data_IF_805201454904
#
_entry.id   IF_805201454904
#
_cell.length_a   1.000
_cell.length_b   1.000
_cell.length_c   1.000
_cell.angle_alpha   90.00
_cell.angle_beta   90.00
_cell.angle_gamma   90.00
#
_symmetry.space_group_name_H-M   'P 1'
#
loop_
_entity.id
_entity.type
_entity.pdbx_description
1 polymer ?
#
# COMPACT_ATOMS: atom_id res chain seq x y z
N UNK A 1 -27.24 -7.16 -26.32
CA UNK A 1 -27.85 -8.63 -25.30
C UNK A 1 -28.81 -7.92 -24.24
N UNK A 2 -29.97 -8.29 -24.69
CA UNK A 2 -31.05 -7.71 -23.66
C UNK A 2 -31.26 -9.29 -22.73
N UNK A 3 -31.34 -8.79 -21.38
CA UNK A 3 -31.21 -9.60 -20.34
C UNK A 3 -32.66 -9.93 -19.79
N UNK A 4 -33.11 -10.57 -19.49
CA UNK A 4 -34.52 -10.93 -19.03
C UNK A 4 -34.69 -10.68 -17.68
N UNK A 5 -36.11 -10.20 -17.31
CA UNK A 5 -36.11 -9.31 -16.03
C UNK A 5 -37.11 -10.92 -15.45
N UNK A 6 -36.42 -11.73 -14.15
CA UNK A 6 -37.30 -12.25 -13.61
C UNK A 6 -36.57 -14.38 -12.86
N UNK A 7 -35.50 -14.23 -12.46
CA UNK A 7 -35.02 -15.64 -11.98
C UNK A 7 -35.07 -15.23 -10.37
N UNK A 8 -35.49 -15.88 -9.73
CA UNK A 8 -34.86 -15.92 -8.43
C UNK A 8 -33.56 -16.06 -8.01
N UNK A 9 -33.12 -15.29 -7.39
CA UNK A 9 -31.91 -15.28 -6.72
C UNK A 9 -31.86 -16.52 -5.48
N UNK A 10 -31.59 -17.71 -6.05
CA UNK A 10 -31.08 -18.82 -4.58
C UNK A 10 -29.76 -18.31 -4.33
N UNK A 11 -29.41 -17.92 -3.02
CA UNK A 11 -28.58 -17.90 -2.65
C UNK A 11 -27.27 -18.98 -2.62
N UNK A 12 -26.41 -18.53 -3.78
CA UNK A 12 -25.07 -19.28 -3.91
C UNK A 12 -24.07 -19.22 -2.56
N UNK A 13 -24.14 -20.05 -1.52
CA UNK A 13 -23.43 -20.01 -0.96
C UNK A 13 -21.56 -20.61 -1.36
N UNK A 14 -21.07 -19.32 -1.30
CA UNK A 14 -19.66 -19.85 -1.73
C UNK A 14 -18.71 -20.99 -0.34
N UNK A 15 -18.03 -22.24 -1.14
CA UNK A 15 -17.36 -23.23 -0.28
C UNK A 15 -16.80 -23.52 -1.27
N UNK A 16 -15.30 -23.56 -1.01
CA UNK A 16 -14.47 -24.39 -2.58
C UNK A 16 -13.80 -25.17 -1.36
N UNK A 17 -13.67 -26.53 -2.12
CA UNK A 17 -12.39 -27.58 -1.86
C UNK A 17 -12.27 -28.34 -2.69
N UNK A 18 -10.82 -28.22 -3.09
CA UNK A 18 -10.54 -29.59 -4.03
C UNK A 18 -8.78 -29.32 -4.06
N UNK A 19 -8.00 -29.80 -3.88
CA UNK A 19 -6.54 -29.75 -4.36
C UNK A 19 -6.06 -29.68 -5.82
N UNK A 20 -5.49 -29.20 -6.78
CA UNK A 20 -4.53 -29.03 -7.37
C UNK A 20 -3.07 -28.07 -7.26
N UNK A 21 -1.55 -29.01 -7.49
CA UNK A 21 -0.77 -28.36 -6.74
C UNK A 21 -0.18 -27.59 -8.23
N UNK A 22 -0.80 -26.43 -8.60
CA UNK A 22 0.41 -25.47 -9.09
C UNK A 22 -0.05 -24.37 -7.89
N UNK A 23 0.89 -23.56 -7.80
CA UNK A 23 0.42 -21.97 -6.75
C UNK A 23 -0.02 -21.01 -7.48
N UNK A 24 -1.46 -20.61 -7.84
CA UNK A 24 -1.64 -19.80 -8.70
C UNK A 24 -0.89 -17.98 -8.42
N UNK A 25 -0.75 -17.35 -9.12
CA UNK A 25 -0.39 -16.46 -8.61
C UNK A 25 -1.52 -15.67 -7.18
N UNK A 26 -0.58 -15.11 -6.36
CA UNK A 26 -1.52 -14.74 -5.04
C UNK A 26 -2.50 -13.51 -5.89
N UNK A 27 -3.44 -13.06 -5.14
CA UNK A 27 -4.33 -12.08 -5.52
C UNK A 27 -3.77 -11.00 -4.31
N UNK A 28 -3.50 -10.05 -4.99
CA UNK A 28 -2.62 -8.95 -3.84
C UNK A 28 -3.58 -8.02 -2.99
N UNK A 29 -3.74 -8.02 -1.82
CA UNK A 29 -4.34 -6.89 -1.23
C UNK A 29 -3.44 -5.71 -0.81
N UNK A 30 -4.12 -4.74 -0.58
CA UNK A 30 -2.89 -3.82 -0.13
C UNK A 30 -3.74 -2.99 0.71
N UNK A 31 -3.05 -2.66 1.41
CA UNK A 31 -3.16 -1.56 3.24
C UNK A 31 -3.48 -0.18 2.62
N UNK A 32 -4.09 0.59 2.71
CA UNK A 32 -4.54 2.04 2.80
C UNK A 32 -4.23 2.86 3.91
N UNK A 33 -3.51 3.59 4.26
CA UNK A 33 -3.11 4.32 5.52
C UNK A 33 -2.73 5.56 5.48
N UNK A 34 -3.24 6.78 6.06
CA UNK A 34 -2.67 7.96 5.51
C UNK A 34 -1.05 8.64 6.12
N UNK A 35 -1.26 9.84 6.33
CA UNK A 35 0.45 10.24 5.91
C UNK A 35 0.33 10.40 8.11
N UNK A 36 -0.61 9.70 8.82
CA UNK A 36 -0.14 9.93 10.20
C UNK A 36 1.34 8.71 10.57
N UNK A 37 1.43 8.01 9.89
CA UNK A 37 2.34 6.84 10.04
C UNK A 37 3.50 7.63 9.73
N UNK A 38 4.18 8.51 9.35
CA UNK A 38 5.50 8.97 9.60
C UNK A 38 6.93 8.64 10.01
N UNK A 39 6.60 7.95 11.71
CA UNK A 39 7.31 7.19 12.33
C UNK A 39 7.82 5.79 11.68
N UNK A 40 7.72 5.32 10.94
CA UNK A 40 8.23 3.93 10.30
C UNK A 40 9.31 4.48 8.77
N UNK A 41 10.23 4.75 9.12
CA UNK A 41 11.41 4.24 8.45
C UNK A 41 11.95 2.49 8.00
N UNK A 42 11.22 2.31 7.20
CA UNK A 42 11.62 1.19 5.87
C UNK A 42 10.14 0.73 5.22
N UNK A 43 10.62 0.74 3.82
CA UNK A 43 9.46 0.33 2.92
C UNK A 43 9.44 -1.30 2.70
N UNK A 44 10.41 -2.07 3.40
CA UNK A 44 10.67 -3.34 2.87
C UNK A 44 10.49 -4.32 4.04
N UNK A 45 10.09 -4.18 4.76
CA UNK A 45 9.37 -5.40 5.99
C UNK A 45 7.92 -5.17 6.43
N UNK A 46 7.15 -5.97 6.73
CA UNK A 46 5.64 -5.85 7.57
C UNK A 46 5.88 -5.23 8.92
N UNK A 47 6.11 -4.08 9.46
CA UNK A 47 6.44 -3.59 10.26
C UNK A 47 5.20 -3.42 11.37
N UNK A 48 4.84 -4.35 12.10
CA UNK A 48 4.14 -3.34 13.43
C UNK A 48 2.53 -3.08 13.03
N UNK A 49 1.73 -3.76 12.13
CA UNK A 49 0.07 -3.04 12.44
C UNK A 49 -0.05 -3.90 13.67
N UNK A 50 0.44 -4.74 14.14
CA UNK A 50 0.31 -5.71 15.40
C UNK A 50 0.38 -4.98 16.59
N UNK A 51 1.62 -4.01 16.40
CA UNK A 51 2.11 -2.94 18.00
C UNK A 51 1.73 -1.57 17.59
N UNK A 52 0.66 -1.08 16.60
CA UNK A 52 0.20 0.00 16.50
C UNK A 52 -1.08 0.18 16.92
N UNK A 53 -1.68 1.50 17.49
CA UNK A 53 -2.89 1.74 18.13
C UNK A 53 -3.93 1.46 16.99
N UNK A 54 -3.58 1.63 15.64
CA UNK A 54 -4.83 2.12 15.06
C UNK A 54 -5.50 0.77 14.21
N UNK A 55 -6.71 1.20 14.33
CA UNK A 55 -7.42 -0.33 13.44
C UNK A 55 -7.48 -0.27 12.64
N UNK A 56 -8.09 -1.39 11.91
CA UNK A 56 -7.99 -1.95 10.74
C UNK A 56 -9.87 -1.73 9.99
N UNK A 57 -9.88 -0.77 8.76
CA UNK A 57 -11.27 -1.14 8.34
C UNK A 57 -11.16 -2.45 7.11
N UNK A 58 -11.99 -3.50 7.49
CA UNK A 58 -12.42 -4.24 6.17
C UNK A 58 -13.56 -4.17 5.44
N UNK A 59 -13.33 -3.73 3.89
CA UNK A 59 -14.82 -3.45 3.45
C UNK A 59 -15.40 -4.80 3.52
N UNK A 60 -16.38 -5.48 4.05
CA UNK A 60 -16.95 -6.31 3.49
C UNK A 60 -18.13 -6.40 2.92
N UNK A 61 -18.34 -6.57 0.98
CA UNK A 61 -19.30 -6.72 0.82
C UNK A 61 -20.27 -8.11 0.69
N UNK A 62 -20.25 -9.12 1.54
CA UNK A 62 -20.72 -10.35 1.40
C UNK A 62 -20.76 -11.30 2.70
N UNK A 63 -20.15 -10.81 3.59
CA UNK A 63 -19.79 -11.89 5.12
C UNK A 63 -18.57 -12.69 4.73
N UNK A 64 -17.97 -12.79 3.83
CA UNK A 64 -16.52 -13.78 3.25
C UNK A 64 -15.58 -13.41 3.83
N UNK A 65 -15.14 -12.15 4.32
CA UNK A 65 -13.63 -11.43 4.58
C UNK A 65 -13.87 -12.04 6.10
N UNK A 66 -15.15 -11.66 6.66
CA UNK A 66 -15.62 -11.59 8.46
C UNK A 66 -15.55 -12.96 8.96
N UNK A 67 -15.88 -14.01 7.87
CA UNK A 67 -16.41 -15.49 8.03
C UNK A 67 -14.66 -16.28 8.02
N UNK A 68 -13.90 -15.96 7.36
CA UNK A 68 -12.84 -16.48 6.80
C UNK A 68 -11.38 -15.90 7.80
N UNK A 69 -11.59 -14.62 8.40
CA UNK A 69 -10.98 -14.07 10.06
C UNK A 69 -11.41 -14.59 10.78
N UNK A 70 -12.51 -15.35 11.04
CA UNK A 70 -13.08 -15.63 12.08
C UNK A 70 -12.63 -17.68 12.12
N UNK A 71 -12.61 -18.15 10.94
CA UNK A 71 -11.99 -19.29 11.29
C UNK A 71 -10.73 -20.04 10.92
N UNK A 72 -10.06 -19.35 10.44
CA UNK A 72 -8.70 -19.04 10.20
C UNK A 72 -7.74 -19.70 11.16
N UNK A 73 -6.98 -20.29 11.10
CA UNK A 73 -6.01 -21.30 12.60
C UNK A 73 -4.55 -20.22 12.24
N UNK A 74 -3.97 -19.39 10.99
CA UNK A 74 -3.24 -19.05 11.29
C UNK A 74 -2.86 -17.65 12.18
N UNK A 75 -1.70 -17.73 13.27
CA UNK A 75 -1.32 -16.84 14.48
C UNK A 75 -1.34 -15.55 14.43
N UNK A 76 -0.63 -15.35 12.77
CA UNK A 76 -0.94 -13.88 12.25
C UNK A 76 -1.86 -13.04 11.94
N UNK A 77 -2.83 -13.99 11.83
CA UNK A 77 -4.73 -13.26 11.63
C UNK A 77 -4.68 -13.71 12.63
N UNK A 78 -5.09 -14.03 13.47
CA UNK A 78 -5.45 -13.97 14.77
C UNK A 78 -5.02 -12.96 15.93
N UNK A 79 -3.80 -11.99 15.50
CA UNK A 79 -4.19 -10.65 16.11
C UNK A 79 -4.36 -9.81 15.32
N UNK A 80 -4.37 -10.15 14.03
CA UNK A 80 -5.35 -8.99 13.44
C UNK A 80 -6.96 -9.36 13.32
N UNK A 81 -7.45 -10.19 14.02
CA UNK A 81 -9.02 -10.23 14.19
C UNK A 81 -9.37 -9.33 15.45
N UNK A 82 -8.76 -9.23 16.52
CA UNK A 82 -8.64 -8.37 17.79
C UNK A 82 -8.96 -6.63 17.20
N UNK A 83 -7.91 -6.47 15.90
CA UNK A 83 -8.14 -4.87 15.19
C UNK A 83 -9.39 -4.91 14.52
N UNK A 84 -9.83 -5.69 13.70
CA UNK A 84 -10.78 -5.61 12.46
C UNK A 84 -12.22 -5.43 12.71
N UNK A 85 -12.80 -4.13 12.32
CA UNK A 85 -13.84 -3.47 12.28
C UNK A 85 -14.44 -3.83 10.73
N UNK A 86 -15.78 -4.02 10.47
CA UNK A 86 -16.15 -4.27 9.42
C UNK A 86 -17.22 -3.13 8.82
N UNK A 87 -17.03 -2.27 7.76
CA UNK A 87 -17.56 -0.93 7.04
C UNK A 87 -17.91 -1.30 6.06
N UNK A 88 -18.74 -0.34 5.72
CA UNK A 88 -19.76 -0.31 4.06
C UNK A 88 -17.89 0.34 3.72
N UNK A 89 -18.31 0.39 1.69
CA UNK A 89 -16.58 1.30 1.84
C UNK A 89 -16.88 2.29 1.66
N UNK A 90 -18.01 3.36 2.15
CA UNK A 90 -17.94 5.18 2.37
C UNK A 90 -17.07 5.24 3.86
N UNK A 91 -17.70 4.40 4.74
CA UNK A 91 -17.68 4.50 6.45
C UNK A 91 -16.22 4.27 6.20
N UNK A 92 -15.82 3.49 5.39
CA UNK A 92 -13.80 3.35 5.51
C UNK A 92 -12.98 4.27 5.33
N UNK A 93 -13.79 4.95 4.34
CA UNK A 93 -13.09 6.19 3.42
C UNK A 93 -12.64 7.22 4.53
N UNK A 94 -14.45 7.14 4.93
CA UNK A 94 -14.36 8.33 6.02
C UNK A 94 -13.40 8.10 7.31
N UNK A 95 -13.70 6.90 7.89
CA UNK A 95 -12.95 6.11 8.97
C UNK A 95 -10.96 6.45 8.96
N UNK A 96 -10.88 6.23 7.87
CA UNK A 96 -9.23 6.55 6.68
C UNK A 96 -8.59 8.03 6.86
N UNK A 97 -9.64 8.89 5.92
CA UNK A 97 -9.68 10.24 6.43
C UNK A 97 -9.54 10.81 7.70
N UNK A 98 -10.21 10.35 8.77
CA UNK A 98 -9.97 10.50 10.71
C UNK A 98 -8.77 10.07 10.50
N UNK A 99 -8.03 9.20 10.42
CA UNK A 99 -6.53 8.44 10.69
C UNK A 99 -7.02 8.00 11.52
N UNK A 100 -7.90 7.13 12.05
CA UNK A 100 -8.72 6.13 12.77
C UNK A 100 -8.55 4.62 12.49
N UNK A 101 -8.47 4.42 11.32
CA UNK A 101 -8.19 3.02 10.71
C UNK A 101 -7.43 2.88 9.33
N UNK A 102 -6.64 1.78 9.52
CA UNK A 102 -6.55 1.32 8.22
C UNK A 102 -7.01 0.98 7.07
N UNK A 103 -7.04 0.52 5.81
CA UNK A 103 -8.38 -0.24 4.95
C UNK A 103 -7.89 -1.05 4.69
N UNK A 104 -7.75 -2.37 4.07
CA UNK A 104 -7.86 -3.38 3.78
C UNK A 104 -8.88 -3.49 2.72
N UNK A 105 -8.66 -3.45 1.30
CA UNK A 105 -9.05 -3.91 -0.15
C UNK A 105 -8.73 -4.44 -0.73
N UNK A 106 -9.27 -5.13 -1.49
CA UNK A 106 -8.38 -5.94 -2.93
C UNK A 106 -8.09 -4.82 -4.01
N UNK A 107 -6.75 -5.18 -4.02
CA UNK A 107 -5.52 -4.29 -5.22
C UNK A 107 -6.63 -3.76 -6.39
N UNK A 108 -7.25 -4.46 -7.27
CA UNK A 108 -7.64 -4.10 -8.14
C UNK A 108 -8.78 -3.11 -8.07
N UNK A 109 -9.68 -3.12 -6.58
CA UNK A 109 -10.83 -2.10 -6.35
C UNK A 109 -9.77 -0.91 -5.91
N UNK A 110 -8.94 -0.85 -5.55
CA UNK A 110 -7.67 0.26 -4.72
C UNK A 110 -7.54 0.97 -6.34
N UNK A 111 -6.98 0.38 -6.93
CA UNK A 111 -6.73 0.85 -8.14
C UNK A 111 -7.32 1.33 -8.96
N UNK A 112 -8.68 0.91 -8.94
CA UNK A 112 -10.09 1.52 -10.03
C UNK A 112 -10.38 2.33 -9.00
N UNK A 113 -11.01 2.07 -7.79
CA UNK A 113 -12.12 3.03 -6.94
C UNK A 113 -11.68 4.09 -6.22
N UNK A 114 -10.64 3.53 -5.90
CA UNK A 114 -9.79 4.18 -4.40
C UNK A 114 -9.16 5.43 -5.21
N UNK A 115 -9.04 5.49 -6.01
CA UNK A 115 -8.01 6.30 -6.70
C UNK A 115 -9.09 7.64 -6.93
N UNK A 116 -10.54 7.14 -7.65
CA UNK A 116 -11.38 8.48 -7.65
C UNK A 116 -11.70 8.95 -6.11
N UNK A 117 -11.97 8.28 -5.91
CA UNK A 117 -12.49 9.15 -4.12
C UNK A 117 -11.98 10.13 -3.36
N UNK A 118 -10.17 8.99 -3.43
CA UNK A 118 -8.92 10.28 -2.48
C UNK A 118 -8.05 11.06 -3.36
N UNK A 119 -8.55 11.33 -4.52
CA UNK A 119 -7.85 12.07 -5.43
C UNK A 119 -7.30 13.12 -4.81
N UNK A 120 -7.77 13.97 -3.93
CA UNK A 120 -7.63 15.17 -3.01
C UNK A 120 -6.22 14.53 -1.66
N UNK A 121 -6.59 13.57 -1.26
CA UNK A 121 -6.01 13.24 -0.16
C UNK A 121 -4.51 12.58 0.13
N UNK A 122 -3.78 12.63 1.03
CA UNK A 122 -2.56 12.38 1.08
C UNK A 122 -2.46 10.40 1.54
N UNK A 123 -2.46 9.84 1.13
CA UNK A 123 -2.52 8.49 1.32
C UNK A 123 -1.76 7.72 1.03
N UNK A 124 -1.21 6.50 1.47
CA UNK A 124 -0.38 5.49 0.65
C UNK A 124 -1.13 4.34 1.05
N UNK A 125 -0.75 3.66 -0.64
CA UNK A 125 -0.42 1.96 -0.70
C UNK A 125 0.41 1.39 -0.42
N UNK A 126 0.12 0.27 0.17
CA UNK A 126 1.33 -0.60 0.68
C UNK A 126 0.32 -2.43 0.35
N UNK A 127 1.24 -2.89 -1.04
CA UNK A 127 0.91 -4.00 -1.58
C UNK A 127 1.67 -4.80 -0.68
N UNK A 128 0.33 -5.49 0.34
CA UNK A 128 0.81 -6.93 0.80
C UNK A 128 -0.71 -7.64 0.71
N UNK A 129 0.01 -9.31 0.65
CA UNK A 129 -1.06 -10.21 0.30
C UNK A 129 -1.01 -10.59 2.25
N UNK A 130 -2.59 -10.09 2.75
CA UNK A 130 -3.11 -10.84 3.83
C UNK A 130 -3.98 -12.10 3.49
N UNK A 131 -4.57 -11.75 2.44
CA UNK A 131 -5.46 -13.08 2.30
C UNK A 131 -5.43 -13.58 0.88
N UNK A 132 -4.74 -14.98 0.31
CA UNK A 132 -4.68 -15.64 -0.68
C UNK A 132 -5.90 -15.89 -1.02
N UNK A 133 -6.63 -14.59 -1.53
CA UNK A 133 -7.68 -14.87 -2.23
C UNK A 133 -7.20 -15.38 -3.88
N UNK A 134 -8.61 -16.03 -4.49
CA UNK A 134 -8.22 -16.71 -5.73
C UNK A 134 -10.14 -15.81 -6.25
N UNK A 135 -9.98 -15.65 -7.61
CA UNK A 135 -10.91 -15.13 -8.69
C UNK A 135 -11.12 -16.87 -8.98
N UNK A 136 -12.54 -17.43 -9.12
CA UNK A 136 -12.60 -18.44 -9.44
C UNK A 136 -13.91 -18.43 -10.62
N UNK A 137 -14.12 -19.44 -11.67
CA UNK A 137 -15.81 -19.55 -12.17
C UNK A 137 -16.71 -20.71 -11.36
N UNK A 138 -17.66 -20.41 -11.21
CA UNK A 138 -18.85 -20.86 -10.23
C UNK A 138 -19.70 -21.63 -11.44
N UNK A 139 -19.67 -22.87 -11.98
CA UNK A 139 -20.25 -24.14 -12.62
C UNK A 139 -21.28 -24.98 -11.92
N UNK A 140 -22.77 -24.91 -12.17
CA UNK A 140 -23.04 -25.83 -11.83
C UNK A 140 -22.78 -27.64 -11.99
N UNK A 141 -22.83 -28.13 -10.70
CA UNK A 141 -22.34 -29.66 -10.49
C UNK A 141 -22.94 -30.34 -11.84
N UNK A 142 -21.69 -31.16 -12.65
CA UNK A 142 -21.58 -31.67 -13.57
C UNK A 142 -21.50 -31.51 -14.75
N UNK A 143 -21.06 -29.61 -14.98
CA UNK A 143 -21.38 -29.38 -16.56
C UNK A 143 -20.31 -29.66 -17.22
N UNK A 144 -21.21 -30.71 -18.36
CA UNK A 144 -20.24 -31.51 -19.35
C UNK A 144 -18.93 -30.96 -19.57
N UNK A 145 -18.74 -29.44 -19.94
CA UNK A 145 -17.40 -29.03 -20.74
C UNK A 145 -16.64 -28.39 -20.05
N UNK A 146 -17.07 -28.06 -18.35
CA UNK A 146 -15.97 -27.81 -17.16
C UNK A 146 -14.13 -28.23 -17.76
N UNK A 147 -14.17 -29.53 -17.85
CA UNK A 147 -12.74 -29.91 -18.43
C UNK A 147 -12.51 -29.21 -19.51
N UNK A 148 -12.92 -28.93 -20.34
CA UNK A 148 -12.31 -28.18 -21.13
C UNK A 148 -12.35 -26.69 -21.08
N UNK A 149 -13.04 -25.80 -19.72
CA UNK A 149 -13.17 -24.52 -19.65
C UNK A 149 -11.74 -24.32 -19.04
N UNK A 150 -11.50 -25.06 -17.97
CA UNK A 150 -10.11 -25.22 -17.30
C UNK A 150 -9.05 -25.30 -18.32
N UNK A 151 -8.69 -26.29 -19.31
CA UNK A 151 -7.79 -26.21 -20.04
C UNK A 151 -7.64 -25.24 -20.84
N UNK A 152 -8.27 -24.37 -21.21
CA UNK A 152 -8.61 -23.19 -21.91
C UNK A 152 -7.91 -21.93 -21.07
N UNK A 153 -8.34 -22.19 -19.90
CA UNK A 153 -8.18 -21.09 -19.09
C UNK A 153 -7.05 -21.11 -18.88
N UNK A 154 -6.50 -22.18 -18.18
CA UNK A 154 -4.73 -22.65 -18.01
C UNK A 154 -3.81 -22.05 -19.32
N UNK A 155 -4.50 -22.41 -20.58
CA UNK A 155 -3.32 -21.77 -21.62
C UNK A 155 -3.21 -20.01 -21.81
N UNK A 156 -4.79 -19.64 -21.31
CA UNK A 156 -4.82 -18.46 -21.67
C UNK A 156 -4.01 -17.75 -20.57
N UNK A 157 -3.76 -18.08 -19.24
CA UNK A 157 -2.92 -18.11 -18.35
C UNK A 157 -1.25 -18.08 -18.46
N UNK A 158 -1.64 -19.14 -19.35
CA UNK A 158 0.42 -19.44 -19.41
C UNK A 158 0.59 -18.83 -20.63
N UNK A 159 0.11 -17.71 -21.41
CA UNK A 159 0.35 -17.21 -22.62
C UNK A 159 0.26 -15.95 -21.73
N UNK A 160 -0.05 -15.39 -20.87
CA UNK A 160 -0.31 -14.24 -20.62
C UNK A 160 -1.46 -13.28 -20.80
N UNK A 161 -2.60 -13.68 -21.27
CA UNK A 161 -3.35 -13.48 -22.18
C UNK A 161 -4.09 -12.45 -21.37
N UNK A 162 -4.60 -13.36 -19.92
CA UNK A 162 -5.66 -12.87 -18.89
C UNK A 162 -5.08 -11.75 -18.11
N UNK A 163 -3.37 -12.18 -18.27
CA UNK A 163 -2.86 -10.30 -17.45
C UNK A 163 -2.52 -9.39 -18.57
N UNK A 164 -2.63 -9.86 -19.82
CA UNK A 164 -2.72 -8.45 -20.59
C UNK A 164 -3.88 -7.83 -20.95
N UNK A 165 -5.54 -8.70 -20.93
CA UNK A 165 -6.52 -8.00 -20.44
C UNK A 165 -6.92 -7.26 -19.30
N UNK A 166 -6.46 -8.15 -18.09
CA UNK A 166 -6.29 -7.27 -17.36
C UNK A 166 -5.51 -5.46 -17.18
N UNK A 167 -4.14 -5.32 -17.79
CA UNK A 167 -4.07 -4.52 -17.58
C UNK A 167 -4.65 -3.36 -18.74
N UNK A 168 -4.89 -3.67 -20.05
CA UNK A 168 -6.36 -3.50 -20.84
C UNK A 168 -6.71 -2.63 -20.38
N UNK A 169 -8.03 -3.29 -19.74
CA UNK A 169 -9.07 -2.82 -18.79
C UNK A 169 -8.68 -1.87 -17.94
N UNK A 170 -7.82 -2.70 -16.97
CA UNK A 170 -7.53 -1.16 -16.02
C UNK A 170 -6.68 0.57 -17.07
N UNK A 171 -5.75 0.32 -17.85
CA UNK A 171 -5.87 1.33 -18.15
C UNK A 171 -6.41 1.96 -19.28
N UNK A 172 -8.14 1.53 -19.69
CA UNK A 172 -8.92 2.26 -20.55
C UNK A 172 -9.59 2.58 -19.36
N UNK A 173 -9.59 2.22 -17.84
CA UNK A 173 -10.94 2.87 -17.04
C UNK A 173 -10.09 3.82 -16.18
N UNK A 174 -8.24 4.18 -16.39
CA UNK A 174 -7.73 4.92 -16.00
C UNK A 174 -7.75 6.18 -16.68
N UNK A 175 -7.79 6.29 -18.10
CA UNK A 175 -8.31 6.76 -19.05
C UNK A 175 -9.70 7.66 -19.19
N UNK A 176 -10.66 7.05 -18.66
CA UNK A 176 -11.89 7.50 -18.46
C UNK A 176 -11.73 8.59 -17.37
N UNK A 177 -11.66 8.10 -16.03
CA UNK A 177 -11.09 8.69 -15.13
C UNK A 177 -10.58 9.61 -15.56
N UNK A 178 -9.44 9.89 -15.79
CA UNK A 178 -8.96 11.25 -16.42
C UNK A 178 -9.73 12.20 -17.18
N UNK A 179 -10.39 11.51 -18.28
CA UNK A 179 -10.80 12.36 -19.30
C UNK A 179 -12.51 13.00 -18.33
N UNK A 180 -12.98 12.00 -17.10
CA UNK A 180 -13.88 12.59 -16.42
C UNK A 180 -13.25 14.13 -15.92
N UNK A 181 -12.26 13.52 -15.38
CA UNK A 181 -11.18 15.08 -13.88
C UNK A 181 -11.04 15.94 -15.12
N UNK A 182 -10.61 16.08 -16.67
CA UNK A 182 -10.13 17.23 -17.23
C UNK A 182 -11.28 17.88 -17.49
N UNK A 183 -12.62 17.38 -17.63
CA UNK A 183 -13.79 18.42 -17.89
C UNK A 183 -14.40 19.23 -16.79
N UNK A 184 -14.08 18.25 -15.47
CA UNK A 184 -14.34 18.71 -14.39
C UNK A 184 -13.41 20.55 -14.06
N UNK A 185 -12.47 20.45 -14.58
CA UNK A 185 -11.50 21.96 -14.12
C UNK A 185 -10.71 21.60 -12.69
N UNK A 186 -10.59 20.45 -12.37
CA UNK A 186 -9.44 20.04 -11.93
C UNK A 186 -8.38 19.46 -12.37
N UNK A 187 -7.24 20.76 -12.26
CA UNK A 187 -6.31 20.52 -12.96
C UNK A 187 -4.96 19.72 -12.17
N UNK A 188 -4.87 18.45 -13.03
CA UNK A 188 -3.74 17.78 -12.27
C UNK A 188 -3.11 18.78 -11.68
N UNK A 189 -3.10 19.14 -10.28
CA UNK A 189 -1.80 19.32 -9.94
C UNK A 189 -0.42 18.08 -10.15
N UNK A 190 0.02 18.38 -11.29
CA UNK A 190 0.41 17.46 -11.57
C UNK A 190 2.00 17.56 -10.89
N UNK A 191 2.24 16.40 -9.45
CA UNK A 191 3.21 16.52 -8.67
C UNK A 191 4.47 17.19 -8.52
N UNK A 192 4.86 18.57 -8.70
CA UNK A 192 5.74 19.15 -8.94
C UNK A 192 6.89 19.09 -8.37
N UNK A 193 7.34 18.46 -9.33
CA UNK A 193 8.82 17.80 -8.64
C UNK A 193 9.33 18.62 -7.19
N UNK A 194 9.26 18.23 -6.40
CA UNK A 194 8.81 18.88 -4.79
C UNK A 194 10.25 19.97 -4.83
N UNK A 195 10.03 21.18 -4.89
CA UNK A 195 11.04 21.91 -5.21
C UNK A 195 12.27 21.93 -4.02
N UNK A 196 13.25 21.22 -4.25
CA UNK A 196 14.70 21.03 -3.36
C UNK A 196 14.19 22.37 -2.33
N UNK A 197 13.12 22.00 -0.85
CA UNK A 197 13.42 23.11 -0.37
C UNK A 197 15.18 22.89 0.85
N UNK A 198 15.04 24.51 1.33
CA UNK A 198 16.65 24.94 2.28
C UNK A 198 16.57 23.69 3.57
N UNK A 199 15.40 22.94 3.79
CA UNK A 199 15.71 22.43 4.81
C UNK A 199 16.70 21.17 4.63
N UNK A 200 16.29 20.52 3.15
CA UNK A 200 16.77 19.13 3.04
C UNK A 200 18.03 19.08 2.65
N UNK A 201 18.79 20.82 2.85
CA UNK A 201 20.43 21.40 2.42
C UNK A 201 20.42 21.49 4.02
N UNK A 202 19.99 21.48 4.92
CA UNK A 202 20.44 21.66 6.56
C UNK A 202 21.71 21.51 7.14
N UNK A 203 22.11 20.06 7.12
CA UNK A 203 22.70 18.85 7.41
C UNK A 203 23.66 19.31 6.92
N UNK A 204 23.87 19.84 5.15
CA UNK A 204 25.33 20.00 4.34
C UNK A 204 26.00 21.42 4.96
N UNK A 205 25.03 22.45 5.50
CA UNK A 205 25.19 23.84 5.99
C UNK A 205 26.15 23.29 7.48
N UNK A 206 25.21 22.65 8.74
CA UNK A 206 25.95 22.29 9.72
C UNK A 206 27.22 21.64 9.53
N UNK A 207 27.65 20.81 8.81
CA UNK A 207 28.65 20.39 8.62
C UNK A 207 29.66 21.03 8.20
N UNK A 208 29.59 21.75 7.58
CA UNK A 208 30.64 23.14 7.04
C UNK A 208 30.95 24.39 8.15
N UNK A 209 29.86 24.71 8.83
CA UNK A 209 30.01 25.65 9.97
C UNK A 209 30.57 24.74 11.56
N UNK A 210 30.52 23.35 11.41
CA UNK A 210 31.29 22.62 12.65
C UNK A 210 32.74 22.33 12.36
N UNK A 211 32.68 22.23 10.79
CA UNK A 211 34.17 22.34 10.31
C UNK A 211 35.02 23.17 10.86
N UNK A 212 34.23 24.81 9.99
CA UNK A 212 35.12 26.02 10.44
C UNK A 212 35.14 25.97 12.09
N UNK A 213 34.96 26.09 13.16
CA UNK A 213 34.55 26.13 14.22
C UNK A 213 35.63 24.78 15.27
N UNK A 214 35.84 23.84 14.17
CA UNK A 214 36.71 23.10 14.58
C UNK A 214 38.32 23.91 14.35
N UNK A 215 38.32 23.85 12.76
CA UNK A 215 39.53 24.97 12.09
C UNK A 215 39.77 26.04 12.95
N UNK A 216 39.12 26.84 13.92
CA UNK A 216 39.17 27.85 14.11
C UNK A 216 39.62 27.52 15.79
N UNK A 217 39.14 26.78 16.28
CA UNK A 217 39.52 26.24 17.46
C UNK A 217 41.31 25.64 17.43
N UNK A 218 41.17 24.87 16.87
CA UNK A 218 42.80 24.49 16.40
C UNK A 218 43.92 25.66 16.27
N UNK A 219 42.85 26.36 15.62
CA UNK A 219 44.35 27.49 15.31
C UNK A 219 44.55 28.54 16.78
N UNK A 220 42.95 28.87 17.40
CA UNK A 220 43.18 29.66 18.59
C UNK A 220 44.20 28.72 19.21
N UNK A 221 44.13 27.39 19.58
CA UNK A 221 45.15 26.69 20.48
C UNK A 221 46.58 26.74 19.96
N UNK A 222 47.08 26.44 18.66
CA UNK A 222 48.21 26.92 18.35
C UNK A 222 48.79 28.38 18.36
N UNK A 223 47.83 29.52 18.44
CA UNK A 223 48.10 31.22 18.38
C UNK A 223 48.39 30.62 19.98
N UNK A 224 47.56 30.21 21.07
CA UNK A 224 48.00 30.26 22.51
C UNK A 224 49.47 29.23 22.78
N UNK A 225 49.63 28.64 21.73
CA UNK A 225 51.04 27.91 22.21
C UNK A 225 52.02 28.64 21.55
N UNK A 226 52.01 29.13 20.83
CA UNK A 226 53.03 30.09 20.46
C UNK A 226 53.62 31.07 21.14
N UNK A 227 52.34 31.92 21.29
CA UNK A 227 52.45 32.86 22.58
C UNK A 227 52.90 32.77 23.88
N UNK A 228 52.30 31.73 24.77
CA UNK A 228 52.80 31.33 26.07
C UNK A 228 54.08 30.12 25.66
N UNK A 229 54.04 29.25 25.19
CA UNK A 229 55.09 28.52 24.95
C UNK A 229 56.64 29.04 24.61
N UNK A 230 56.76 30.16 23.75
CA UNK A 230 57.74 31.14 23.86
C UNK A 230 58.79 31.07 24.47
N UNK A 231 58.05 31.43 25.96
CA UNK A 231 58.20 32.39 27.01
C UNK A 231 59.36 31.10 28.28
N UNK A 232 58.77 29.83 27.68
CA UNK A 232 59.64 28.38 28.36
C UNK A 232 60.58 27.90 27.72
N UNK A 233 60.47 27.99 26.34
CA UNK A 233 62.09 27.59 25.83
C UNK A 233 63.36 28.66 25.91
N UNK A 234 63.33 29.49 26.65
CA UNK A 234 64.08 30.32 26.58
C UNK A 234 65.25 30.00 28.11
N UNK A 235 65.18 29.16 28.93
CA UNK A 235 65.68 29.07 30.15
C UNK A 235 66.26 27.70 30.13
N UNK A 236 67.58 27.23 28.94
CA UNK A 236 68.25 26.32 29.11
C UNK A 236 69.67 26.75 28.09
N UNK A 237 70.14 27.82 28.41
CA UNK A 237 71.87 27.48 28.41
C UNK A 237 72.52 28.60 28.98
#
# INVERSE_FOLDING_TARGET
MRLLPGAPMERVFLAVGSCFSLPPPPIQVIWLAFDAFQGISSPSHPPHLGRESHRIAVVDNGGFVASELQTTQDPSVGSLRSKIDLFSLEDAIDALRQGSHAIILMYNYITLEFEYYMENDEWYAMKQDVLGTQVVWYFPKQTPWKYKFDEINLQLSWFGLIQHWKQVEINAYKKSIKRSNKGRGLREESRSPQALTLAHLEGVFYMVGFAWTISGFILLLEILKHRYGGRFAGRRY
#
